data_IF_499566775559
#
_entry.id   IF_499566775559
#
_cell.length_a   1.000
_cell.length_b   1.000
_cell.length_c   1.000
_cell.angle_alpha   90.00
_cell.angle_beta   90.00
_cell.angle_gamma   90.00
#
_symmetry.space_group_name_H-M   'P 1'
#
loop_
_entity.id
_entity.type
_entity.pdbx_description
1 polymer ?
#
# COMPACT_ATOMS: atom_id res chain seq x y z
N UNK A 1 29.91 6.61 4.66
CA UNK A 1 29.80 4.73 5.61
C UNK A 1 29.29 3.83 5.10
N UNK A 2 30.55 2.78 4.95
CA UNK A 2 30.00 1.84 4.18
C UNK A 2 29.11 0.36 5.17
N UNK A 3 27.90 0.09 4.98
CA UNK A 3 27.25 -0.54 5.19
C UNK A 3 27.57 -1.97 5.61
N UNK A 4 27.09 -2.48 6.73
CA UNK A 4 27.71 -4.20 7.09
C UNK A 4 27.10 -5.06 5.97
N UNK A 5 28.63 -5.44 5.70
CA UNK A 5 28.36 -6.91 4.97
C UNK A 5 27.67 -8.25 5.38
N UNK A 6 26.53 -8.37 4.37
CA UNK A 6 25.73 -9.79 4.64
C UNK A 6 26.97 -10.84 4.67
N UNK A 7 26.85 -11.60 5.53
CA UNK A 7 27.52 -13.32 5.35
C UNK A 7 27.53 -14.55 5.08
N UNK A 8 25.76 -14.01 5.81
CA UNK A 8 24.71 -15.45 5.20
C UNK A 8 23.40 -14.80 5.08
N UNK A 9 22.24 -15.28 4.67
CA UNK A 9 20.80 -15.73 3.91
C UNK A 9 20.47 -16.60 4.10
N UNK A 10 18.87 -16.62 4.83
CA UNK A 10 18.25 -17.95 4.56
C UNK A 10 16.81 -16.87 5.05
N UNK A 11 15.66 -17.73 4.40
CA UNK A 11 14.67 -17.67 4.68
C UNK A 11 14.04 -18.91 5.63
N UNK A 12 13.39 -17.98 6.69
CA UNK A 12 13.15 -18.59 8.02
C UNK A 12 11.78 -18.56 7.84
N UNK A 13 10.69 -18.16 7.36
CA UNK A 13 9.09 -18.41 7.43
C UNK A 13 8.84 -18.01 6.31
N UNK A 14 8.12 -18.55 4.86
CA UNK A 14 7.38 -18.25 4.16
C UNK A 14 5.93 -18.80 3.99
N UNK A 15 5.08 -17.90 3.19
CA UNK A 15 3.80 -18.82 2.76
C UNK A 15 3.28 -17.00 1.44
N UNK A 16 2.24 -17.32 1.18
CA UNK A 16 1.95 -16.86 -0.46
C UNK A 16 2.32 -15.21 -0.07
N UNK A 17 2.18 -14.81 0.79
CA UNK A 17 1.87 -13.42 0.93
C UNK A 17 3.41 -12.47 1.23
N UNK A 18 4.02 -13.09 1.78
CA UNK A 18 5.53 -12.86 2.36
C UNK A 18 6.43 -14.21 2.73
N UNK A 19 8.16 -13.59 2.88
CA UNK A 19 9.05 -14.22 3.03
C UNK A 19 9.51 -13.65 4.52
N UNK A 20 10.36 -14.38 5.29
CA UNK A 20 10.89 -13.50 6.25
C UNK A 20 12.16 -14.51 6.13
N UNK A 21 13.42 -13.06 6.02
CA UNK A 21 14.70 -13.66 5.89
C UNK A 21 15.08 -13.26 7.17
N UNK A 22 16.09 -14.00 7.52
CA UNK A 22 16.96 -13.25 8.42
C UNK A 22 18.41 -13.87 7.99
N UNK A 23 19.57 -12.22 7.64
CA UNK A 23 20.74 -12.02 7.82
C UNK A 23 21.59 -12.02 8.53
N UNK A 24 23.18 -12.86 8.17
CA UNK A 24 23.87 -12.64 9.09
C UNK A 24 25.07 -11.72 8.48
N UNK A 25 25.09 -10.70 9.30
CA UNK A 25 25.75 -9.41 8.85
C UNK A 25 27.39 -9.48 9.91
N UNK A 26 28.32 -8.78 9.39
CA UNK A 26 29.17 -8.32 9.60
C UNK A 26 29.21 -7.01 9.31
N UNK A 27 29.76 -5.84 10.97
CA UNK A 27 30.08 -4.51 11.09
C UNK A 27 31.77 -4.86 10.29
N UNK A 28 32.43 -3.07 9.98
CA UNK A 28 33.33 -3.12 9.69
C UNK A 28 34.24 -3.41 10.61
N UNK A 29 34.27 -3.58 11.70
CA UNK A 29 34.85 -3.64 12.64
C UNK A 29 35.22 -5.32 12.79
N UNK A 30 34.30 -5.91 12.48
CA UNK A 30 34.29 -7.20 12.43
C UNK A 30 33.24 -8.01 13.29
N UNK A 31 32.63 -7.58 14.08
CA UNK A 31 31.60 -7.75 14.92
C UNK A 31 30.01 -8.33 13.95
N UNK A 32 30.26 -9.64 14.86
CA UNK A 32 28.64 -9.82 13.88
C UNK A 32 27.45 -9.36 14.48
N UNK A 33 26.50 -9.55 13.28
CA UNK A 33 25.04 -9.10 13.78
C UNK A 33 24.13 -9.74 12.96
N UNK A 34 22.73 -9.70 13.31
CA UNK A 34 21.80 -10.57 13.06
C UNK A 34 20.72 -9.60 12.11
N UNK A 35 19.95 -9.71 11.18
CA UNK A 35 18.79 -9.06 10.47
C UNK A 35 17.58 -9.45 10.46
N UNK A 36 16.71 -9.24 10.50
CA UNK A 36 15.91 -10.07 10.24
C UNK A 36 14.25 -8.82 9.13
N UNK A 37 14.01 -9.03 8.11
CA UNK A 37 12.93 -8.82 6.93
C UNK A 37 11.95 -9.26 6.76
N UNK A 38 11.43 -8.57 5.93
CA UNK A 38 9.92 -9.50 5.24
C UNK A 38 10.40 -8.65 3.98
N UNK A 39 10.64 -9.98 3.07
CA UNK A 39 10.37 -9.46 1.12
C UNK A 39 8.61 -9.69 0.88
N UNK A 40 8.21 -8.74 0.90
CA UNK A 40 6.76 -8.73 -0.15
C UNK A 40 6.99 -8.01 -1.22
N UNK A 41 5.76 -8.31 -2.63
CA UNK A 41 5.31 -8.06 -3.97
C UNK A 41 5.37 -6.47 -4.09
N UNK A 42 5.70 -5.54 -4.88
CA UNK A 42 5.64 -4.00 -4.76
C UNK A 42 4.14 -4.50 -4.89
N UNK A 43 3.13 -2.76 -4.02
CA UNK A 43 1.69 -2.07 -3.82
C UNK A 43 1.97 -1.49 -4.69
N UNK A 44 0.52 -0.91 -5.37
CA UNK A 44 -0.50 0.49 -5.34
C UNK A 44 -1.17 1.05 -3.98
N UNK A 45 -0.53 2.62 -4.39
CA UNK A 45 -1.87 3.08 -3.31
C UNK A 45 -2.93 3.89 -3.92
N UNK A 46 -3.86 4.09 -4.37
CA UNK A 46 -4.77 5.26 -5.51
C UNK A 46 -5.39 5.47 -4.51
N UNK A 47 -5.35 7.19 -4.98
CA UNK A 47 -6.23 8.70 -4.99
C UNK A 47 -7.29 8.26 -5.55
N UNK A 48 -8.22 8.13 -5.38
CA UNK A 48 -9.39 8.53 -6.58
C UNK A 48 -10.12 10.04 -6.39
N UNK A 49 -9.86 10.36 -7.25
CA UNK A 49 -10.18 12.23 -6.32
C UNK A 49 -11.32 12.40 -7.67
N UNK A 50 -12.08 12.77 -7.21
CA UNK A 50 -13.51 13.32 -7.83
C UNK A 50 -13.93 14.75 -7.32
N UNK A 51 -13.26 15.90 -8.19
CA UNK A 51 -13.49 17.19 -7.69
C UNK A 51 -12.79 17.79 -6.55
N UNK A 52 -13.84 17.96 -5.36
CA UNK A 52 -13.79 18.01 -3.92
C UNK A 52 -13.99 16.70 -3.17
N UNK A 53 -14.00 15.85 -3.72
CA UNK A 53 -13.89 14.41 -3.11
C UNK A 53 -13.11 13.14 -3.66
N UNK A 54 -12.57 12.33 -2.21
CA UNK A 54 -12.25 11.66 -2.43
C UNK A 54 -13.17 10.05 -2.26
N UNK A 55 -12.69 8.63 -2.43
CA UNK A 55 -13.34 7.49 -2.31
C UNK A 55 -12.39 7.22 -1.55
N UNK A 56 -12.62 6.27 -0.26
CA UNK A 56 -12.09 5.81 0.82
C UNK A 56 -13.05 4.40 0.74
N UNK A 57 -12.37 3.46 1.37
CA UNK A 57 -12.02 2.00 1.64
C UNK A 57 -12.50 1.66 2.87
N UNK A 58 -13.24 1.03 3.84
CA UNK A 58 -13.41 0.53 5.16
C UNK A 58 -13.27 -0.68 5.42
N UNK A 59 -11.98 -1.49 5.98
CA UNK A 59 -11.84 -2.63 6.08
C UNK A 59 -11.35 -2.89 7.43
N UNK A 60 -11.66 -4.17 7.53
CA UNK A 60 -10.68 -5.25 9.14
C UNK A 60 -9.25 -5.18 8.46
N UNK A 61 -8.51 -4.87 9.71
CA UNK A 61 -7.28 -4.92 9.50
C UNK A 61 -6.78 -5.98 10.76
N UNK A 62 -6.76 -7.04 10.47
CA UNK A 62 -6.55 -8.62 11.56
C UNK A 62 -5.70 -8.25 12.74
N UNK A 63 -4.09 -7.54 12.03
CA UNK A 63 -3.18 -7.32 13.34
C UNK A 63 -3.89 -6.22 14.35
N UNK A 64 -4.51 -5.67 14.26
CA UNK A 64 -4.89 -4.68 14.77
C UNK A 64 -6.42 -4.47 15.89
N UNK A 65 -7.21 -5.78 14.94
CA UNK A 65 -8.35 -6.35 15.52
C UNK A 65 -9.52 -4.92 15.30
N UNK A 66 -9.44 -4.48 14.49
CA UNK A 66 -10.22 -2.97 14.18
C UNK A 66 -10.50 -2.79 12.56
N UNK A 67 -11.43 -1.80 12.17
CA UNK A 67 -12.07 -1.26 10.94
C UNK A 67 -11.12 -0.07 10.34
N UNK A 68 -10.78 0.49 9.83
CA UNK A 68 -9.88 1.30 9.37
C UNK A 68 -10.74 2.19 8.02
N UNK A 69 -10.71 3.31 7.88
CA UNK A 69 -10.64 4.05 6.61
C UNK A 69 -9.08 4.23 6.02
N UNK A 70 -9.23 4.29 4.46
CA UNK A 70 -7.99 4.29 3.76
C UNK A 70 -8.26 4.26 2.30
N UNK A 71 -7.34 4.60 1.34
CA UNK A 71 -7.21 4.90 0.06
C UNK A 71 -6.87 3.24 -0.40
N UNK A 72 -7.83 2.62 -1.42
CA UNK A 72 -7.66 2.05 -2.45
C UNK A 72 -5.97 1.29 -2.52
N UNK A 73 -5.78 0.14 -2.31
CA UNK A 73 -4.11 -0.37 -2.23
C UNK A 73 -4.07 -1.54 -1.91
N UNK A 74 -3.23 -2.19 -2.77
CA UNK A 74 -3.48 -3.59 -2.17
C UNK A 74 -1.94 -4.11 -3.25
N UNK A 75 -1.53 -5.05 -3.58
CA UNK A 75 -0.50 -6.16 -4.32
C UNK A 75 -0.57 -7.25 -4.60
N UNK A 76 -0.56 -7.57 -6.55
CA UNK A 76 -1.01 -9.04 -6.36
C UNK A 76 0.21 -9.81 -6.36
N UNK A 77 0.35 -11.27 -5.42
CA UNK A 77 0.54 -11.75 -4.84
C UNK A 77 1.38 -12.81 -6.14
N UNK A 78 0.14 -13.44 -7.04
CA UNK A 78 0.20 -14.13 -7.64
C UNK A 78 0.60 -13.62 -9.24
N UNK A 79 0.88 -12.33 -9.21
CA UNK A 79 1.05 -11.70 -10.81
C UNK A 79 2.39 -10.53 -10.32
N UNK A 80 3.56 -10.76 -9.50
CA UNK A 80 4.40 -10.32 -8.90
C UNK A 80 4.74 -9.23 -9.94
N UNK A 81 4.87 -9.59 -10.91
CA UNK A 81 5.69 -8.60 -12.95
C UNK A 81 4.76 -7.98 -13.20
N UNK A 82 3.21 -8.14 -13.26
CA UNK A 82 2.02 -7.06 -13.54
C UNK A 82 2.60 -5.81 -13.85
N UNK A 83 2.29 -5.06 -15.07
CA UNK A 83 2.65 -3.89 -14.93
C UNK A 83 2.11 -3.03 -14.10
N UNK A 84 2.78 -2.04 -13.66
CA UNK A 84 2.63 -1.06 -11.99
C UNK A 84 0.93 -0.51 -12.77
N UNK A 85 1.04 0.58 -13.03
CA UNK A 85 -0.53 0.89 -13.63
C UNK A 85 -1.92 0.03 -13.63
N UNK A 86 -1.22 -1.09 -14.74
CA UNK A 86 -2.31 -2.17 -14.15
C UNK A 86 -2.76 -3.09 -13.12
N UNK A 87 -1.74 -3.34 -11.89
CA UNK A 87 -1.92 -3.40 -10.70
C UNK A 87 -2.98 -2.36 -9.99
N UNK A 88 -2.54 -1.46 -10.40
CA UNK A 88 -3.42 0.01 -9.46
C UNK A 88 -5.05 0.25 -10.18
N UNK A 89 -4.87 -0.15 -11.49
CA UNK A 89 -6.31 -0.15 -12.15
C UNK A 89 -7.31 -1.54 -11.96
N UNK A 90 -6.45 -2.20 -11.33
CA UNK A 90 -7.32 -3.91 -10.66
C UNK A 90 -7.39 -3.25 -9.52
N UNK A 91 -6.62 -3.34 -8.50
CA UNK A 91 -6.89 -2.62 -7.51
C UNK A 91 -8.21 -1.84 -6.96
N UNK A 92 -7.91 -0.72 -7.48
CA UNK A 92 -9.15 1.02 -7.97
C UNK A 92 -10.62 -0.09 -8.64
N UNK A 93 -10.16 -1.01 -8.99
CA UNK A 93 -11.75 -1.17 -9.84
C UNK A 93 -11.93 -2.94 -8.57
N UNK A 94 -11.38 -3.99 -8.28
CA UNK A 94 -11.73 -4.41 -7.29
C UNK A 94 -12.16 -4.24 -5.81
N UNK A 95 -11.51 -3.17 -5.20
CA UNK A 95 -11.86 -2.66 -3.50
C UNK A 95 -13.44 -1.04 -3.96
N UNK A 96 -13.37 -0.45 -4.83
CA UNK A 96 -14.29 0.25 -5.09
C UNK A 96 -15.23 0.20 -6.15
N UNK A 97 -14.69 -1.11 -7.37
CA UNK A 97 -16.09 -0.94 -8.22
C UNK A 97 -15.94 0.45 -9.50
N UNK A 98 -14.85 1.03 -8.89
CA UNK A 98 -13.90 2.35 -10.15
C UNK A 98 -13.34 2.49 -11.54
N UNK A 99 -13.50 2.75 -12.11
CA UNK A 99 -12.71 3.28 -13.25
C UNK A 99 -12.35 4.34 -13.54
N UNK A 100 -10.98 4.56 -13.93
CA UNK A 100 -10.36 6.10 -14.04
C UNK A 100 -10.12 6.38 -15.54
N UNK A 101 -10.64 7.64 -15.81
CA UNK A 101 -10.38 7.55 -17.54
C UNK A 101 -8.57 8.26 -17.27
N UNK A 102 -7.83 8.90 -16.31
CA UNK A 102 -7.13 9.11 -16.34
C UNK A 102 -6.04 7.95 -14.59
N UNK A 103 -4.68 7.49 -15.22
CA UNK A 103 -4.02 7.05 -13.61
C UNK A 103 -2.73 7.74 -14.15
N UNK A 104 -2.45 8.76 -12.76
CA UNK A 104 -0.81 9.59 -12.73
C UNK A 104 -0.36 9.36 -11.79
N UNK A 105 1.09 8.13 -11.91
CA UNK A 105 2.17 8.15 -10.92
C UNK A 105 2.80 9.33 -10.20
N UNK A 106 2.35 9.25 -8.97
CA UNK A 106 2.45 10.45 -8.62
C UNK A 106 3.98 10.32 -7.85
N UNK A 107 4.35 9.27 -7.27
CA UNK A 107 5.99 8.87 -6.89
C UNK A 107 5.69 7.14 -6.16
N UNK A 108 7.16 6.73 -5.40
CA UNK A 108 6.81 5.33 -4.38
C UNK A 108 7.49 5.57 -3.49
N UNK A 109 7.03 5.46 -2.37
CA UNK A 109 7.56 4.80 -1.14
C UNK A 109 7.16 3.54 -0.80
N UNK A 110 7.87 3.17 0.71
CA UNK A 110 8.17 2.69 1.07
C UNK A 110 6.88 2.03 2.56
N UNK A 111 6.30 0.94 2.83
CA UNK A 111 5.81 1.19 4.34
C UNK A 111 6.36 0.93 4.90
N UNK A 112 7.41 0.57 5.40
CA UNK A 112 8.22 -0.16 6.39
C UNK A 112 9.75 -0.09 5.81
N UNK A 113 10.32 0.21 5.74
CA UNK A 113 12.10 0.34 4.80
C UNK A 113 12.73 -0.19 6.09
N UNK A 114 12.82 -0.13 7.24
CA UNK A 114 13.46 -0.54 8.35
C UNK A 114 13.28 -2.12 8.47
N UNK A 115 12.14 -2.61 8.25
CA UNK A 115 11.63 -3.85 8.31
C UNK A 115 11.43 -4.33 7.41
N UNK A 116 11.21 -3.88 6.11
CA UNK A 116 10.37 -4.66 4.85
C UNK A 116 11.17 -3.81 3.57
N UNK A 117 11.16 -4.70 3.12
CA UNK A 117 11.36 -4.33 1.17
C UNK A 117 10.18 -3.22 0.42
N UNK A 118 8.81 -3.92 1.16
CA UNK A 118 7.71 -3.41 0.06
C UNK A 118 8.15 -2.50 -0.48
N UNK A 119 8.11 -1.79 -1.15
CA UNK A 119 7.82 -0.34 -1.91
C UNK A 119 6.10 -0.58 -2.15
N UNK A 120 5.47 0.79 -2.21
CA UNK A 120 4.26 0.98 -2.96
C UNK A 120 4.24 2.22 -4.13
N UNK A 121 3.14 2.22 -5.38
CA UNK A 121 3.61 3.30 -6.07
C UNK A 121 1.87 3.77 -5.66
N UNK A 122 2.60 5.54 -5.67
CA UNK A 122 1.28 6.18 -5.44
C UNK A 122 0.70 6.50 -6.71
N UNK A 123 -0.48 6.32 -6.88
CA UNK A 123 -1.46 6.89 -8.10
C UNK A 123 -2.63 7.73 -7.57
N UNK A 124 -2.57 9.16 -8.75
CA UNK A 124 -3.85 9.75 -8.70
C UNK A 124 -4.73 9.56 -9.77
N UNK A 125 -5.93 8.92 -9.26
CA UNK A 125 -7.23 8.62 -10.33
C UNK A 125 -7.79 9.37 -10.62
N UNK A 126 -8.29 9.75 -11.88
CA UNK A 126 -9.30 10.90 -12.08
C UNK A 126 -10.35 10.53 -13.30
N UNK A 127 -11.31 11.34 -13.43
CA UNK A 127 -12.30 11.09 -14.22
C UNK A 127 -12.96 9.78 -14.13
N UNK A 128 -13.17 9.61 -12.59
CA UNK A 128 -13.86 8.33 -11.99
C UNK A 128 -15.17 8.22 -12.47
N UNK A 129 -15.73 6.83 -13.04
CA UNK A 129 -16.91 6.26 -13.75
C UNK A 129 -17.45 5.14 -12.48
N UNK A 130 -18.60 4.25 -12.49
CA UNK A 130 -18.46 3.56 -11.98
C UNK A 130 -18.76 2.16 -12.75
N UNK A 131 -17.88 1.44 -12.24
CA UNK A 131 -17.83 -0.30 -13.11
C UNK A 131 -18.68 -1.22 -12.45
N UNK A 132 -18.83 -2.63 -12.94
CA UNK A 132 -18.89 -3.45 -12.45
C UNK A 132 -18.19 -3.69 -11.01
N UNK A 133 -18.38 -4.22 -9.98
CA UNK A 133 -17.80 -4.78 -8.44
C UNK A 133 -17.35 -5.81 -9.18
N UNK A 134 -15.98 -6.42 -8.60
CA UNK A 134 -15.43 -7.23 -8.69
C UNK A 134 -14.51 -8.18 -7.05
N UNK A 135 -15.08 -7.26 -6.10
CA UNK A 135 -14.57 -7.72 -5.22
C UNK A 135 -13.73 -9.30 -5.06
N UNK A 136 -12.75 -9.22 -3.86
CA UNK A 136 -11.87 -10.45 -4.05
C UNK A 136 -12.73 -11.22 -3.00
N UNK A 137 -12.71 -12.06 -2.80
CA UNK A 137 -13.15 -13.50 -1.92
C UNK A 137 -12.90 -13.32 -0.27
N UNK A 138 -11.61 -12.60 -0.25
CA UNK A 138 -11.26 -11.83 1.09
C UNK A 138 -11.25 -10.80 1.47
N UNK A 139 -12.46 -9.68 0.49
CA UNK A 139 -13.16 -8.53 0.73
C UNK A 139 -13.99 -8.19 0.89
N UNK A 140 -14.88 -9.15 0.81
CA UNK A 140 -16.06 -9.59 1.09
C UNK A 140 -17.35 -8.41 2.07
N UNK A 141 -16.49 -7.86 3.16
CA UNK A 141 -16.90 -6.74 4.34
C UNK A 141 -16.24 -5.57 4.01
N UNK A 142 -16.08 -5.07 2.60
CA UNK A 142 -15.42 -3.67 2.31
C UNK A 142 -16.24 -2.78 2.09
N UNK A 143 -16.70 -1.42 2.94
CA UNK A 143 -17.18 -0.41 2.43
C UNK A 143 -16.54 0.66 1.79
N UNK A 144 -17.53 0.87 0.79
CA UNK A 144 -16.36 2.21 -0.46
C UNK A 144 -17.44 3.25 0.37
N UNK A 145 -17.01 4.55 0.27
CA UNK A 145 -17.33 5.80 0.02
C UNK A 145 -16.97 6.79 -0.31
N UNK A 146 -17.46 7.53 -1.33
CA UNK A 146 -17.38 8.76 -0.93
C UNK A 146 -17.48 9.88 -0.29
N UNK A 147 -16.34 10.60 -0.27
CA UNK A 147 -16.47 11.14 1.11
C UNK A 147 -15.67 12.80 0.54
N UNK A 148 -15.93 13.73 1.14
CA UNK A 148 -15.88 14.95 0.93
C UNK A 148 -14.27 15.16 1.61
N UNK A 149 -13.05 15.83 0.60
CA UNK A 149 -11.95 16.47 1.19
C UNK A 149 -11.65 16.63 2.48
N UNK A 150 -12.58 17.79 2.82
CA UNK A 150 -12.42 18.59 3.84
C UNK A 150 -12.75 17.54 5.11
N UNK A 151 -14.01 16.53 4.92
CA UNK A 151 -14.12 15.37 5.44
C UNK A 151 -13.13 14.70 5.90
N UNK A 152 -12.36 13.93 5.07
CA UNK A 152 -11.33 13.46 5.02
C UNK A 152 -10.35 14.09 5.80
N UNK A 153 -9.82 15.27 5.24
CA UNK A 153 -8.80 16.35 5.97
C UNK A 153 -9.34 15.51 8.06
N UNK A 154 -9.92 16.14 7.77
CA UNK A 154 -10.98 15.96 9.45
C UNK A 154 -10.96 14.89 10.22
N UNK A 155 -10.91 13.29 9.27
CA UNK A 155 -10.53 12.12 9.41
C UNK A 155 -9.43 11.64 9.98
N UNK A 156 -8.44 12.54 9.13
CA UNK A 156 -7.10 11.97 9.33
C UNK A 156 -6.46 13.14 10.72
N UNK A 157 -7.01 13.98 10.80
CA UNK A 157 -6.55 14.79 12.01
C UNK A 157 -7.51 14.06 13.45
N UNK A 158 -8.40 13.41 13.30
CA UNK A 158 -9.35 12.55 14.34
C UNK A 158 -8.31 11.08 14.66
N UNK A 159 -7.89 10.94 13.71
CA UNK A 159 -7.36 9.77 13.84
C UNK A 159 -8.39 8.48 13.42
N UNK A 160 -8.99 8.52 12.53
CA UNK A 160 -10.04 7.51 11.95
C UNK A 160 -9.60 7.30 10.82
N UNK A 161 -8.50 7.64 9.71
CA UNK A 161 -7.41 7.52 8.81
C UNK A 161 -6.64 7.46 9.46
N UNK A 162 -5.84 6.28 9.72
CA UNK A 162 -4.51 6.17 10.67
C UNK A 162 -3.41 5.13 9.13
N UNK A 163 -4.03 5.51 8.30
CA UNK A 163 -3.00 4.33 7.68
C UNK A 163 -2.05 5.74 6.98
N UNK A 164 -0.44 5.04 7.37
CA UNK A 164 0.12 6.13 7.25
C UNK A 164 0.24 5.95 5.38
N UNK A 165 0.19 4.97 4.86
CA UNK A 165 0.35 5.00 3.35
C UNK A 165 -0.48 6.17 2.75
N UNK A 166 -1.87 5.67 3.08
CA UNK A 166 -2.93 6.97 2.46
C UNK A 166 -2.31 8.60 2.90
N UNK A 167 -2.23 8.55 4.20
CA UNK A 167 -1.98 9.99 4.96
C UNK A 167 -0.62 10.40 3.34
N UNK A 168 0.45 9.60 3.97
CA UNK A 168 1.75 9.97 2.55
C UNK A 168 1.50 9.95 0.86
N UNK A 169 0.31 9.09 0.66
CA UNK A 169 -0.33 9.44 -0.57
C UNK A 169 -1.06 10.36 -0.58
N UNK A 170 -1.15 10.92 -0.15
CA UNK A 170 -2.67 12.43 -0.04
C UNK A 170 -1.63 13.58 0.24
N UNK A 171 -0.26 13.38 0.99
CA UNK A 171 0.73 14.28 0.74
C UNK A 171 1.35 14.41 -0.45
N UNK A 172 1.46 13.61 -1.27
CA UNK A 172 2.03 13.65 -2.31
C UNK A 172 0.97 13.77 -3.46
N UNK A 173 0.13 14.21 -3.61
CA UNK A 173 -1.06 14.66 -4.69
C UNK A 173 -1.63 15.84 -4.21
N UNK A 174 -1.55 16.18 -2.96
CA UNK A 174 -1.53 17.67 -2.64
C UNK A 174 -0.31 18.80 -3.08
N UNK A 175 0.77 18.43 -3.17
CA UNK A 175 1.68 19.17 -3.15
C UNK A 175 2.35 19.29 -4.38
N UNK A 176 1.69 19.01 -5.53
CA UNK A 176 1.63 19.12 -6.91
C UNK A 176 1.33 20.53 -7.76
#
# INVERSE_FOLDING_TARGET
MEPPRVTASRVVYENRWMRLHEDRTQSRDGAPGLYAWIEKPPAAVIVPLDGDHVWLVEQFRHPLRRRFWEFPQGAWEDAPGAPAEELARGELAEETGLRAASMARVGTLFFAYGMSDQRFDVWLATGLEPGPPAPEATEQDLVCARTAVARFEAMVDAGEVADAATVAAWHLVTRR
#
